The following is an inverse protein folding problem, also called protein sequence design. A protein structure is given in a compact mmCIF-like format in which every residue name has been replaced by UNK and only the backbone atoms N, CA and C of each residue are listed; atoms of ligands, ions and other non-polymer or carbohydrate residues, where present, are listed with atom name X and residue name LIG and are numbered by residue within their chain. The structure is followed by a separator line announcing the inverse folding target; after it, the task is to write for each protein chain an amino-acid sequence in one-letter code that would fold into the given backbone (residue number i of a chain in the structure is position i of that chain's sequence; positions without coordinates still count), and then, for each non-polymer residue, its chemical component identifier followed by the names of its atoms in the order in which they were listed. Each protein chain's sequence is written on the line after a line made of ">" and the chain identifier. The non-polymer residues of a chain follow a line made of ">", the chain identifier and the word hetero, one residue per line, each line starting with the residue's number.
data_IF_209656443670
#
_entry.id   IF_209656443670
#
_cell.length_a   1.000
_cell.length_b   1.000
_cell.length_c   1.000
_cell.angle_alpha   90.00
_cell.angle_beta   90.00
_cell.angle_gamma   90.00
#
_symmetry.space_group_name_H-M   'P 1'
#
loop_
_entity.id
_entity.type
_entity.pdbx_description
1 polymer ?
#
# COMPACT_ATOMS: atom_id res chain seq x y z
N UNK A 1 -10.86 21.65 44.46
CA UNK A 1 -11.44 22.53 43.42
C UNK A 1 -10.51 22.47 42.15
N UNK A 2 -9.61 21.99 41.94
CA UNK A 2 -8.55 21.87 40.82
C UNK A 2 -9.12 20.28 40.40
N UNK A 3 -9.91 19.90 40.22
CA UNK A 3 -10.23 18.42 39.94
C UNK A 3 -11.25 18.35 39.27
N UNK A 4 -12.16 19.00 39.33
CA UNK A 4 -12.98 19.56 37.85
C UNK A 4 -12.74 19.84 36.69
N UNK A 5 -11.93 21.52 37.14
CA UNK A 5 -11.28 21.59 35.78
C UNK A 5 -10.35 20.39 35.37
N UNK A 6 -9.92 19.91 35.84
CA UNK A 6 -8.46 19.03 34.99
C UNK A 6 -9.19 18.03 34.72
N UNK A 7 -10.46 17.93 35.02
CA UNK A 7 -11.58 16.54 34.29
C UNK A 7 -12.57 16.79 33.09
N UNK A 8 -12.41 18.34 33.31
CA UNK A 8 -13.12 18.89 31.83
C UNK A 8 -12.10 19.38 30.39
N UNK A 9 -11.02 19.17 31.10
CA UNK A 9 -10.02 19.58 30.14
C UNK A 9 -9.56 17.83 29.66
N UNK A 10 -9.19 17.11 30.41
CA UNK A 10 -8.66 15.75 30.04
C UNK A 10 -10.19 14.74 29.58
N UNK A 11 -10.92 14.68 29.72
CA UNK A 11 -12.06 14.22 28.75
C UNK A 11 -12.20 14.57 27.52
N UNK A 12 -12.29 15.75 27.31
CA UNK A 12 -11.98 16.12 25.99
C UNK A 12 -11.29 15.37 24.92
N UNK A 13 -10.03 16.03 25.88
CA UNK A 13 -9.08 15.44 25.00
C UNK A 13 -8.90 13.94 24.49
N UNK A 14 -8.91 13.25 25.64
CA UNK A 14 -9.16 12.00 25.81
C UNK A 14 -10.37 11.35 24.42
N UNK A 15 -11.25 11.57 24.78
CA UNK A 15 -12.45 11.57 23.53
C UNK A 15 -12.20 11.90 22.36
N UNK A 16 -11.60 13.36 21.73
CA UNK A 16 -10.74 13.41 20.21
C UNK A 16 -9.90 12.68 20.64
N UNK A 17 -9.14 11.95 21.13
CA UNK A 17 -7.86 11.12 20.73
C UNK A 17 -8.36 9.60 19.95
N UNK A 18 -9.55 9.16 21.42
CA UNK A 18 -10.27 7.97 20.77
C UNK A 18 -11.26 7.88 19.56
N UNK A 19 -11.66 8.70 19.12
CA UNK A 19 -12.93 9.57 17.44
C UNK A 19 -11.53 9.24 17.00
N UNK A 20 -10.10 9.80 17.23
CA UNK A 20 -9.09 10.20 16.03
C UNK A 20 -8.36 8.53 15.90
N UNK A 21 -8.45 7.69 16.27
CA UNK A 21 -7.82 6.48 16.77
C UNK A 21 -8.91 5.56 15.95
N UNK A 22 -10.43 5.57 16.33
CA UNK A 22 -11.28 5.08 15.90
C UNK A 22 -11.02 5.17 14.51
N UNK A 23 -11.23 6.68 13.98
CA UNK A 23 -11.23 6.83 12.98
C UNK A 23 -10.17 6.40 11.60
N UNK A 24 -8.83 6.18 12.15
CA UNK A 24 -7.51 5.53 11.76
C UNK A 24 -7.80 4.48 11.40
N UNK A 25 -8.37 3.40 12.66
CA UNK A 25 -8.34 1.72 12.48
C UNK A 25 -10.06 1.86 11.56
N UNK A 26 -10.89 2.48 11.24
CA UNK A 26 -11.96 2.14 10.35
C UNK A 26 -12.03 2.73 8.90
N UNK A 27 -10.87 3.71 8.69
CA UNK A 27 -11.10 4.28 7.61
C UNK A 27 -10.63 3.68 6.32
N UNK A 28 -11.43 3.62 5.20
CA UNK A 28 -11.26 2.49 4.27
C UNK A 28 -9.70 2.69 3.87
N UNK A 29 -9.37 2.25 3.07
CA UNK A 29 -7.78 2.39 2.37
C UNK A 29 -8.09 2.75 0.54
N UNK A 30 -7.35 4.00 1.12
CA UNK A 30 -7.42 5.18 -0.11
C UNK A 30 -6.07 4.39 -0.95
N UNK A 31 -6.23 4.07 -2.37
CA UNK A 31 -4.72 4.23 -2.84
C UNK A 31 -3.97 4.71 -3.67
N UNK A 32 -3.10 5.36 -3.61
CA UNK A 32 -2.53 6.40 -4.44
C UNK A 32 -3.46 6.39 -5.23
N UNK A 33 -3.00 7.72 -6.48
CA UNK A 33 -3.37 7.88 -7.66
C UNK A 33 -2.62 7.12 -8.86
N UNK A 34 -1.45 6.54 -8.89
CA UNK A 34 -0.88 5.79 -9.33
C UNK A 34 -1.66 4.32 -9.60
N UNK A 35 -1.64 4.38 -8.25
CA UNK A 35 -1.92 3.00 -8.27
C UNK A 35 -3.87 2.92 -9.00
N UNK A 36 -4.50 3.47 -8.34
CA UNK A 36 -5.92 3.68 -8.84
C UNK A 36 -5.86 3.87 -10.05
N UNK A 37 -5.22 4.36 -10.99
CA UNK A 37 -5.11 4.71 -12.07
C UNK A 37 -4.17 3.43 -12.85
N UNK A 38 -3.63 2.75 -12.50
CA UNK A 38 -3.32 1.24 -12.59
C UNK A 38 -4.77 -0.01 -12.47
N UNK A 39 -5.33 0.18 -11.80
CA UNK A 39 -6.38 -0.56 -11.45
C UNK A 39 -7.80 -0.05 -12.54
N UNK A 40 -7.29 0.99 -12.39
CA UNK A 40 -9.17 1.65 -13.77
C UNK A 40 -8.38 0.84 -15.03
N UNK A 41 -7.28 1.30 -15.46
CA UNK A 41 -6.85 0.84 -16.81
C UNK A 41 -6.79 -0.73 -17.10
N UNK A 42 -6.47 -1.51 -15.55
CA UNK A 42 -6.27 -3.10 -16.09
C UNK A 42 -7.06 -3.46 -14.75
N UNK A 43 -8.18 -4.03 -14.77
CA UNK A 43 -8.86 -4.81 -13.41
C UNK A 43 -8.38 -6.18 -13.10
N UNK A 44 -8.29 -6.15 -12.04
CA UNK A 44 -7.61 -7.55 -11.37
C UNK A 44 -8.75 -8.05 -10.89
N UNK A 45 -8.84 -9.75 -11.58
CA UNK A 45 -10.17 -10.80 -10.67
C UNK A 45 -9.86 -10.73 -9.05
N UNK A 46 -11.16 -11.03 -8.35
CA UNK A 46 -11.27 -11.02 -7.26
C UNK A 46 -10.13 -12.37 -6.12
N UNK A 47 -9.70 -12.09 -5.72
CA UNK A 47 -8.73 -13.15 -4.47
C UNK A 47 -7.00 -12.91 -5.41
N UNK A 48 -6.94 -12.24 -6.67
CA UNK A 48 -5.55 -12.46 -7.48
C UNK A 48 -4.68 -11.29 -6.65
N UNK A 49 -3.17 -11.47 -6.79
CA UNK A 49 -2.19 -10.45 -7.03
C UNK A 49 -1.54 -9.65 -7.80
N UNK A 50 -1.36 -8.57 -8.03
CA UNK A 50 -0.17 -8.05 -8.61
C UNK A 50 0.74 -7.37 -8.59
N UNK A 51 1.66 -7.89 -9.27
CA UNK A 51 3.09 -7.55 -9.44
C UNK A 51 3.07 -6.03 -10.15
N UNK A 52 3.61 -4.85 -9.96
CA UNK A 52 4.01 -3.63 -10.58
C UNK A 52 5.56 -3.39 -10.42
N UNK A 53 5.92 -2.83 -11.62
CA UNK A 53 6.94 -2.11 -11.35
C UNK A 53 7.23 -0.32 -11.39
N UNK A 54 7.92 0.23 -10.51
CA UNK A 54 8.20 1.93 -10.16
C UNK A 54 9.28 2.18 -10.31
N UNK A 55 9.75 3.08 -11.80
CA UNK A 55 11.07 3.55 -12.09
C UNK A 55 11.20 4.40 -11.88
N UNK A 56 12.78 5.07 -11.24
CA UNK A 56 12.69 6.24 -10.31
C UNK A 56 12.20 7.46 -10.60
N UNK A 57 10.66 8.13 -10.32
CA UNK A 57 10.52 9.76 -10.80
C UNK A 57 8.51 9.07 -12.03
N UNK A 58 8.63 8.19 -12.18
CA UNK A 58 7.64 7.51 -13.35
C UNK A 58 7.16 7.01 -12.68
N UNK A 59 6.14 6.69 -13.44
CA UNK A 59 4.65 5.97 -13.13
C UNK A 59 4.79 4.25 -13.22
N UNK A 60 3.64 3.84 -12.29
CA UNK A 60 3.73 2.58 -11.88
C UNK A 60 3.52 1.94 -13.69
N UNK A 61 4.40 0.65 -13.55
CA UNK A 61 3.90 -0.29 -14.77
C UNK A 61 3.71 -1.74 -14.15
N UNK A 62 3.14 -1.93 -14.97
CA UNK A 62 2.12 -3.43 -15.20
C UNK A 62 3.13 -4.51 -15.36
N UNK A 63 3.46 -5.45 -14.32
CA UNK A 63 4.07 -6.36 -14.32
C UNK A 63 3.48 -8.05 -14.81
N UNK A 64 2.34 -8.15 -14.17
CA UNK A 64 1.63 -9.03 -14.14
C UNK A 64 0.52 -9.22 -13.03
N UNK A 65 -0.22 -10.48 -13.42
CA UNK A 65 -1.66 -10.96 -12.35
C UNK A 65 -1.18 -12.32 -11.81
N UNK A 66 -0.92 -12.56 -10.39
CA UNK A 66 -1.12 -13.97 -10.33
C UNK A 66 -2.47 -14.29 -9.15
N UNK A 67 -2.90 -15.60 -9.17
CA UNK A 67 -3.74 -15.97 -8.61
C UNK A 67 -3.11 -16.06 -6.81
N UNK A 68 -1.91 -16.71 -7.19
CA UNK A 68 -1.15 -16.67 -5.96
C UNK A 68 0.01 -15.55 -4.94
N UNK A 69 -0.49 -15.14 -3.79
CA UNK A 69 1.00 -13.92 -3.07
C UNK A 69 2.29 -14.56 -3.75
N UNK A 70 2.74 -15.78 -3.12
CA UNK A 70 4.23 -16.10 -3.92
C UNK A 70 4.49 -16.08 -5.26
N UNK A 71 3.41 -16.75 -6.11
CA UNK A 71 3.90 -16.26 -6.89
C UNK A 71 4.00 -14.77 -7.68
N UNK A 72 3.44 -13.87 -6.96
CA UNK A 72 3.47 -12.35 -7.10
C UNK A 72 5.19 -12.16 -6.95
N UNK A 73 5.36 -12.79 -5.38
CA UNK A 73 6.55 -11.86 -4.66
C UNK A 73 7.45 -12.53 -5.75
N UNK A 74 7.70 -14.14 -5.93
CA UNK A 74 8.54 -14.42 -6.78
C UNK A 74 8.82 -13.86 -8.26
N UNK A 75 7.76 -13.03 -8.61
CA UNK A 75 7.62 -12.34 -10.09
C UNK A 75 8.71 -11.51 -9.58
N UNK A 76 8.04 -10.43 -8.47
CA UNK A 76 8.85 -9.13 -8.18
C UNK A 76 10.33 -9.38 -8.15
N UNK A 77 11.03 -10.14 -7.27
CA UNK A 77 12.39 -10.85 -7.06
C UNK A 77 12.79 -11.33 -8.25
N UNK A 78 12.14 -11.55 -9.29
CA UNK A 78 13.02 -12.24 -10.27
C UNK A 78 12.96 -11.26 -11.32
N UNK A 79 12.40 -10.21 -11.32
CA UNK A 79 12.50 -8.84 -11.99
C UNK A 79 13.27 -7.95 -11.32
N UNK A 80 13.50 -7.93 -10.06
CA UNK A 80 14.60 -6.99 -9.02
C UNK A 80 15.96 -7.56 -9.61
N UNK A 81 15.96 -8.92 -9.96
CA UNK A 81 17.53 -9.49 -9.72
C UNK A 81 17.94 -9.17 -11.46
N UNK A 82 16.58 -9.08 -12.55
CA UNK A 82 16.64 -8.53 -13.79
C UNK A 82 17.54 -7.27 -14.07
N UNK A 83 17.03 -6.50 -12.89
CA UNK A 83 17.60 -4.93 -12.98
C UNK A 83 18.16 -4.49 -12.25
N UNK A 84 18.95 -5.70 -11.24
CA UNK A 84 20.03 -5.20 -10.88
C UNK A 84 21.37 -5.68 -12.01
N UNK A 85 20.98 -7.04 -12.80
CA UNK A 85 21.82 -7.31 -13.55
C UNK A 85 22.21 -6.37 -14.71
N UNK A 86 21.16 -5.48 -14.94
CA UNK A 86 21.13 -4.33 -15.99
C UNK A 86 21.75 -3.29 -15.25
N UNK A 87 21.25 -3.16 -14.00
CA UNK A 87 22.20 -1.74 -13.25
C UNK A 87 20.81 -0.90 -13.25
N UNK A 88 19.78 -1.25 -13.47
CA UNK A 88 19.08 -0.46 -13.09
C UNK A 88 18.38 0.04 -11.52
N UNK A 89 17.79 0.78 -11.41
CA UNK A 89 17.38 1.11 -10.28
C UNK A 89 15.73 1.04 -10.40
N UNK A 90 14.71 0.17 -9.62
CA UNK A 90 13.32 0.33 -9.41
C UNK A 90 12.78 0.22 -8.32
N UNK A 91 11.55 0.22 -8.15
CA UNK A 91 10.75 -0.88 -6.81
C UNK A 91 9.87 -1.79 -7.68
N UNK A 92 10.45 -2.61 -6.89
CA UNK A 92 8.90 -3.56 -7.27
C UNK A 92 8.06 -4.15 -6.21
N UNK A 93 6.85 -3.98 -6.26
CA UNK A 93 5.76 -3.52 -5.58
C UNK A 93 4.70 -4.73 -5.33
N UNK A 94 4.29 -5.52 -4.90
CA UNK A 94 3.14 -6.33 -5.06
C UNK A 94 1.91 -6.06 -4.10
N UNK A 95 0.87 -5.98 -4.95
CA UNK A 95 -0.69 -5.72 -3.99
C UNK A 95 -1.45 -6.56 -4.28
N UNK A 96 -2.50 -6.49 -2.96
CA UNK A 96 -3.90 -7.69 -3.37
C UNK A 96 -4.96 -6.79 -4.54
N UNK A 97 -5.76 -7.47 -4.25
CA UNK A 97 -7.24 -6.76 -4.97
C UNK A 97 -7.53 -5.48 -4.74
N UNK A 98 -7.46 -5.20 -3.64
CA UNK A 98 -7.83 -4.00 -2.87
C UNK A 98 -6.83 -2.62 -3.17
N UNK A 99 -5.83 -3.24 -3.95
CA UNK A 99 -4.68 -2.14 -4.22
C UNK A 99 -4.02 -1.87 -2.48
N UNK A 100 -3.47 -2.65 -1.94
CA UNK A 100 -3.29 -3.00 -0.68
C UNK A 100 -1.94 -3.54 -1.05
N UNK A 101 -0.69 -2.01 -0.40
CA UNK A 101 0.55 -2.50 -0.56
C UNK A 101 1.04 -3.97 0.19
N UNK A 102 1.36 -4.74 0.09
CA UNK A 102 1.69 -6.31 0.80
C UNK A 102 3.25 -6.64 0.77
N UNK A 103 3.85 -6.38 -0.45
CA UNK A 103 5.36 -6.44 -0.38
C UNK A 103 5.99 -5.44 -1.14
N UNK A 104 7.29 -5.09 -1.29
CA UNK A 104 8.32 -4.09 -1.80
C UNK A 104 9.17 -4.14 -1.83
N UNK A 105 9.90 -4.28 -2.85
CA UNK A 105 11.56 -4.99 -3.37
C UNK A 105 12.51 -3.70 -4.22
N UNK A 106 12.84 -3.29 -3.45
CA UNK A 106 13.99 -2.57 -4.40
C UNK A 106 15.40 -2.91 -4.89
N UNK A 107 15.47 -2.42 -5.92
CA UNK A 107 16.55 -2.85 -6.69
C UNK A 107 18.20 -2.17 -6.99
#
# INVERSE_FOLDING_TARGET
>A
MFFPLIYWVVMPLFFAWLVVRWLKKNSPHVPPPEVAALYAERPIEPKWFRAARRDRGRLLRWLGDYEKQPEAVDAAYAAKEAAVATGEKASFLVFNDKAELLEQVDS
#
